data_IF_889247618317
#
_entry.id   IF_889247618317
#
_cell.length_a   1.000
_cell.length_b   1.000
_cell.length_c   1.000
_cell.angle_alpha   90.00
_cell.angle_beta   90.00
_cell.angle_gamma   90.00
#
_symmetry.space_group_name_H-M   'P 1'
#
loop_
_entity.id
_entity.type
_entity.pdbx_description
1 polymer ?
#
# COMPACT_ATOMS: atom_id res chain seq x y z
N UNK A 1 4.84 -10.16 -17.20
CA UNK A 1 4.33 -8.48 -17.00
C UNK A 1 5.50 -8.37 -16.07
N UNK A 2 5.56 -7.04 -15.85
CA UNK A 2 6.52 -6.65 -14.50
C UNK A 2 6.23 -6.95 -13.80
N UNK A 3 4.51 -6.34 -13.03
CA UNK A 3 3.66 -6.34 -12.15
C UNK A 3 2.80 -7.52 -12.29
N UNK A 4 2.39 -8.65 -11.39
CA UNK A 4 0.90 -8.81 -11.40
C UNK A 4 0.11 -9.21 -9.84
N UNK A 5 -0.70 -8.60 -10.13
CA UNK A 5 -1.71 -8.72 -8.87
C UNK A 5 -2.55 -9.94 -8.58
N UNK A 6 -2.04 -10.54 -7.83
CA UNK A 6 -2.86 -12.40 -7.71
C UNK A 6 -4.27 -12.50 -7.09
N UNK A 7 -5.28 -11.34 -7.10
CA UNK A 7 -6.24 -11.65 -6.40
C UNK A 7 -7.06 -13.24 -6.63
N UNK A 8 -7.74 -13.46 -5.21
CA UNK A 8 -7.85 -14.88 -5.60
C UNK A 8 -7.23 -16.09 -4.63
N UNK A 9 -5.78 -15.92 -4.66
CA UNK A 9 -4.75 -16.33 -4.28
C UNK A 9 -4.81 -16.53 -3.03
N UNK A 10 -4.78 -17.51 -1.76
CA UNK A 10 -4.86 -17.49 -0.71
C UNK A 10 -3.52 -16.80 0.30
N UNK A 11 -3.12 -16.24 -0.05
CA UNK A 11 -1.83 -15.43 0.63
C UNK A 11 -0.85 -14.70 -0.36
N UNK A 12 -0.61 -14.94 -1.44
CA UNK A 12 0.03 -14.26 -2.67
C UNK A 12 -0.79 -13.13 -3.14
N UNK A 13 -0.33 -12.25 -2.50
CA UNK A 13 -0.95 -10.56 -3.29
C UNK A 13 -0.62 -10.25 -4.50
N UNK A 14 1.07 -10.35 -4.62
CA UNK A 14 1.37 -9.93 -6.00
C UNK A 14 2.72 -10.75 -6.50
N UNK A 15 3.06 -10.99 -7.27
CA UNK A 15 4.35 -10.82 -7.71
C UNK A 15 5.22 -9.35 -8.86
N UNK A 16 5.96 -9.30 -8.26
CA UNK A 16 6.87 -8.26 -8.85
C UNK A 16 8.22 -8.92 -9.68
N UNK A 17 7.75 -8.96 -10.85
CA UNK A 17 9.66 -9.17 -11.57
C UNK A 17 10.31 -8.21 -11.31
N UNK A 18 11.73 -7.75 -10.69
CA UNK A 18 12.59 -6.73 -10.08
C UNK A 18 13.06 -6.00 -11.38
N UNK A 19 14.01 -7.16 -12.26
CA UNK A 19 14.75 -6.24 -13.89
C UNK A 19 13.63 -5.80 -14.69
N UNK A 20 12.88 -5.67 -14.50
CA UNK A 20 11.78 -4.85 -15.52
C UNK A 20 11.52 -3.28 -14.82
N UNK A 21 12.18 -3.09 -14.02
CA UNK A 21 11.63 -1.85 -13.08
C UNK A 21 13.13 -1.28 -12.16
N UNK A 22 14.31 -2.17 -11.80
CA UNK A 22 15.25 -1.88 -11.02
C UNK A 22 16.50 -2.06 -11.85
N UNK A 23 17.44 -1.66 -11.93
CA UNK A 23 18.64 -1.81 -12.83
C UNK A 23 19.89 -2.68 -12.47
N UNK A 24 19.95 -3.26 -11.06
CA UNK A 24 20.80 -4.11 -10.46
C UNK A 24 20.16 -5.49 -10.76
N UNK A 25 18.85 -5.52 -10.91
CA UNK A 25 17.84 -6.87 -11.37
C UNK A 25 18.27 -7.27 -12.59
N UNK A 26 18.02 -5.95 -13.16
CA UNK A 26 18.03 -5.98 -15.06
C UNK A 26 19.73 -6.38 -15.38
N UNK A 27 20.95 -5.73 -14.89
CA UNK A 27 22.48 -6.19 -14.69
C UNK A 27 22.63 -7.52 -14.43
N UNK A 28 22.05 -8.05 -13.24
CA UNK A 28 21.99 -9.55 -12.90
C UNK A 28 21.61 -10.61 -13.89
N UNK A 29 20.67 -10.59 -14.17
CA UNK A 29 19.53 -10.99 -15.17
C UNK A 29 20.00 -11.43 -16.48
N UNK A 30 20.99 -10.48 -17.10
CA UNK A 30 21.51 -10.11 -18.20
C UNK A 30 22.73 -10.74 -18.19
N UNK A 31 23.37 -10.89 -17.16
CA UNK A 31 24.79 -11.58 -17.08
C UNK A 31 24.64 -13.27 -16.71
N UNK A 32 23.57 -13.57 -15.82
CA UNK A 32 23.11 -14.80 -15.35
C UNK A 32 22.05 -16.12 -16.09
N UNK A 33 21.10 -15.34 -16.72
CA UNK A 33 20.21 -15.92 -17.67
C UNK A 33 18.95 -16.16 -16.21
N UNK A 34 19.34 -15.64 -14.81
CA UNK A 34 18.42 -15.52 -13.94
C UNK A 34 17.29 -14.48 -13.76
N UNK A 35 15.81 -14.84 -12.67
CA UNK A 35 15.45 -13.55 -12.98
C UNK A 35 15.57 -13.29 -11.12
N UNK A 36 14.83 -11.60 -10.68
CA UNK A 36 14.79 -11.39 -9.58
C UNK A 36 13.17 -10.93 -9.27
N UNK A 37 12.90 -12.02 -8.76
CA UNK A 37 11.34 -11.55 -8.46
C UNK A 37 11.14 -11.65 -6.76
N UNK A 38 10.10 -10.61 -6.42
CA UNK A 38 9.10 -10.40 -5.34
C UNK A 38 8.15 -10.84 -5.54
N UNK A 39 7.71 -11.32 -4.22
CA UNK A 39 6.27 -11.96 -3.91
C UNK A 39 6.17 -11.39 -2.30
N UNK A 40 4.99 -10.66 -2.65
CA UNK A 40 3.92 -9.59 -1.38
C UNK A 40 2.88 -10.89 -0.80
N UNK A 41 3.06 -11.05 0.42
CA UNK A 41 1.37 -11.08 1.23
C UNK A 41 1.30 -9.98 1.95
N UNK A 42 -0.12 -9.38 2.32
CA UNK A 42 -0.37 -8.71 3.16
C UNK A 42 -1.31 -9.15 4.03
N UNK A 43 -1.21 -8.31 5.37
CA UNK A 43 -2.63 -8.48 6.40
C UNK A 43 -2.48 -10.47 6.52
N UNK A 44 -1.14 -10.24 6.67
CA UNK A 44 -1.01 -12.04 7.40
C UNK A 44 -1.02 -12.04 8.85
N UNK A 45 -2.03 -12.70 9.51
CA UNK A 45 -2.47 -12.98 10.36
C UNK A 45 -1.67 -13.37 11.13
N UNK A 46 -1.21 -12.61 12.40
CA UNK A 46 -0.10 -12.75 13.19
C UNK A 46 0.03 -14.10 14.11
N UNK A 47 -0.96 -14.95 14.13
CA UNK A 47 -0.79 -16.45 14.72
C UNK A 47 -0.66 -17.48 13.57
N UNK A 48 -0.18 -16.65 11.97
CA UNK A 48 0.83 -17.54 10.83
C UNK A 48 2.11 -17.84 11.32
N UNK A 49 2.73 -19.13 11.09
CA UNK A 49 3.85 -19.44 10.80
C UNK A 49 4.86 -19.07 9.48
N UNK A 50 5.76 -18.05 10.35
CA UNK A 50 6.74 -17.34 9.17
C UNK A 50 7.19 -18.64 8.48
N UNK A 51 8.05 -19.61 8.47
CA UNK A 51 8.47 -20.65 7.48
C UNK A 51 7.25 -21.33 6.51
N UNK A 52 6.19 -21.45 7.25
CA UNK A 52 5.04 -22.42 6.31
C UNK A 52 4.71 -20.97 5.40
N UNK A 53 4.27 -19.91 5.82
CA UNK A 53 4.17 -18.72 4.75
C UNK A 53 4.87 -18.17 3.46
N UNK A 54 6.59 -18.39 3.95
CA UNK A 54 7.77 -18.37 3.28
C UNK A 54 7.55 -19.56 1.77
N UNK A 55 7.30 -20.34 2.86
CA UNK A 55 6.91 -21.66 1.85
C UNK A 55 5.88 -21.48 0.55
N UNK A 56 4.64 -21.28 1.35
CA UNK A 56 3.00 -21.52 0.41
C UNK A 56 3.27 -19.98 -0.56
N UNK A 57 3.81 -18.77 -0.45
CA UNK A 57 4.54 -17.99 -1.18
C UNK A 57 5.13 -18.51 -2.45
N UNK A 58 5.96 -19.26 -2.08
CA UNK A 58 6.88 -19.93 -3.17
C UNK A 58 6.05 -21.21 -3.55
N UNK A 59 5.43 -22.00 -3.14
CA UNK A 59 4.34 -22.84 -4.03
C UNK A 59 3.65 -21.67 -4.87
N UNK A 60 2.59 -21.01 -4.38
CA UNK A 60 1.91 -20.37 -5.56
C UNK A 60 2.45 -19.21 -6.14
N UNK A 61 3.48 -18.97 -5.90
CA UNK A 61 4.07 -18.51 -6.90
C UNK A 61 4.87 -19.17 -8.89
N UNK A 62 4.79 -20.82 -8.34
CA UNK A 62 4.86 -21.70 -8.98
C UNK A 62 3.41 -21.86 -9.71
N UNK A 63 2.42 -22.03 -8.41
CA UNK A 63 0.93 -22.02 -9.70
C UNK A 63 0.51 -20.71 -10.75
N UNK A 64 1.21 -19.29 -10.22
CA UNK A 64 1.04 -18.43 -11.09
C UNK A 64 1.88 -18.32 -12.46
N UNK A 65 3.23 -18.44 -12.14
CA UNK A 65 4.17 -19.24 -13.17
C UNK A 65 5.02 -20.70 -13.22
N UNK A 66 4.23 -21.88 -13.48
CA UNK A 66 4.33 -23.33 -13.46
C UNK A 66 5.95 -22.96 -13.87
N UNK A 67 6.73 -22.17 -15.21
CA UNK A 67 8.17 -22.33 -15.53
C UNK A 67 9.42 -22.16 -14.30
N UNK A 68 8.57 -21.42 -13.34
CA UNK A 68 9.36 -21.42 -12.07
C UNK A 68 9.85 -22.45 -11.38
N UNK A 69 9.00 -23.64 -11.64
CA UNK A 69 9.16 -25.00 -11.01
C UNK A 69 10.27 -25.41 -10.76
N UNK A 70 11.71 -25.30 -12.45
CA UNK A 70 12.34 -25.71 -12.33
C UNK A 70 13.68 -24.99 -11.77
N UNK A 71 13.11 -23.50 -11.74
CA UNK A 71 14.04 -22.52 -11.26
C UNK A 71 14.86 -22.86 -10.04
N UNK A 72 16.14 -22.81 -9.79
CA UNK A 72 17.03 -22.59 -8.47
C UNK A 72 17.24 -20.79 -7.93
N UNK A 73 16.35 -21.96 -7.00
CA UNK A 73 16.43 -20.22 -5.81
C UNK A 73 17.95 -20.44 -5.94
N UNK A 74 18.84 -19.04 -5.75
CA UNK A 74 20.54 -18.75 -5.69
C UNK A 74 20.31 -17.79 -4.14
N UNK A 75 19.64 -17.27 -4.28
CA UNK A 75 19.41 -16.34 -2.95
C UNK A 75 18.07 -16.07 -2.56
N UNK A 76 17.40 -15.77 -1.25
CA UNK A 76 16.29 -15.41 -0.78
C UNK A 76 16.36 -14.59 0.34
N UNK A 77 15.55 -13.97 0.34
CA UNK A 77 15.45 -12.56 1.57
C UNK A 77 13.80 -12.50 1.91
N UNK A 78 13.65 -12.59 2.63
CA UNK A 78 12.25 -12.35 3.75
C UNK A 78 11.97 -11.35 4.45
N UNK A 79 11.52 -9.90 3.86
CA UNK A 79 11.00 -9.29 4.86
C UNK A 79 9.49 -9.37 5.67
N UNK A 80 9.56 -9.53 7.12
CA UNK A 80 8.03 -9.33 7.87
C UNK A 80 8.42 -8.21 8.59
N UNK A 81 7.06 -7.61 7.98
CA UNK A 81 7.38 -6.51 8.97
C UNK A 81 5.82 -5.75 9.68
N UNK A 82 5.38 -5.19 10.57
CA UNK A 82 4.14 -5.21 11.06
C UNK A 82 4.32 -3.52 11.27
N UNK A 83 4.74 -3.04 9.80
CA UNK A 83 4.73 -1.09 9.63
C UNK A 83 3.96 -0.70 8.47
N UNK A 84 3.10 -1.01 8.68
CA UNK A 84 1.88 -0.89 7.49
C UNK A 84 0.70 -1.00 8.37
N UNK A 85 0.17 1.17 8.50
CA UNK A 85 -0.77 1.08 9.01
C UNK A 85 -2.60 0.42 8.44
N UNK A 86 -2.94 -0.16 9.44
CA UNK A 86 -4.34 -0.85 9.38
C UNK A 86 -5.54 -0.55 9.34
N UNK A 87 -6.53 -0.05 8.70
CA UNK A 87 -7.49 0.54 8.18
C UNK A 87 -8.98 -0.09 8.51
N UNK A 88 -8.97 -0.56 9.74
CA UNK A 88 -9.75 -1.55 10.34
C UNK A 88 -11.14 -0.84 10.38
N UNK A 89 -12.07 -1.30 9.78
CA UNK A 89 -13.58 -0.47 9.94
C UNK A 89 -13.68 -0.11 11.74
N UNK A 90 -14.72 1.07 11.08
CA UNK A 90 -14.98 2.21 12.68
C UNK A 90 -13.68 2.61 13.42
N UNK A 91 -12.52 2.52 12.71
CA UNK A 91 -11.24 2.97 13.09
C UNK A 91 -10.62 4.71 12.58
N UNK A 92 -11.86 5.30 12.20
CA UNK A 92 -11.66 6.00 11.26
C UNK A 92 -11.49 7.62 12.34
N UNK A 93 -12.38 7.59 13.37
CA UNK A 93 -12.83 8.23 14.53
C UNK A 93 -11.40 8.02 15.59
N UNK A 94 -10.55 7.54 16.08
CA UNK A 94 -9.77 7.07 16.81
C UNK A 94 -8.38 7.83 15.91
N UNK A 95 -8.16 8.03 14.97
CA UNK A 95 -7.29 8.48 14.35
C UNK A 95 -7.15 10.40 14.37
N UNK A 96 -5.40 10.31 14.70
CA UNK A 96 -5.24 11.62 15.00
C UNK A 96 -5.62 12.60 13.85
N UNK A 97 -6.52 13.54 13.71
CA UNK A 97 -6.23 14.91 13.00
C UNK A 97 -5.08 15.39 12.38
N UNK A 98 -4.91 16.28 11.47
CA UNK A 98 -4.07 16.95 10.90
C UNK A 98 -3.63 18.33 11.87
N UNK A 99 -4.58 19.04 12.49
CA UNK A 99 -4.43 19.86 13.45
C UNK A 99 -4.38 19.12 14.52
N UNK A 100 -3.30 19.62 15.47
CA UNK A 100 -3.16 19.15 17.06
C UNK A 100 -3.52 20.43 17.71
N UNK A 101 -3.42 20.14 19.24
CA UNK A 101 -3.56 20.70 20.35
C UNK A 101 -2.64 22.16 20.38
N UNK A 102 -1.28 21.82 20.09
CA UNK A 102 -0.13 22.55 19.66
C UNK A 102 -0.11 23.43 18.40
N UNK A 103 -0.59 24.87 17.80
CA UNK A 103 -0.51 25.18 16.63
C UNK A 103 0.71 25.36 16.32
N UNK A 104 1.78 25.04 16.66
CA UNK A 104 3.13 24.68 16.32
C UNK A 104 3.34 23.04 15.64
N UNK A 105 2.77 22.02 15.92
CA UNK A 105 2.93 20.79 15.79
C UNK A 105 1.77 20.45 14.96
N UNK A 106 1.87 19.84 14.18
CA UNK A 106 1.10 19.38 12.92
C UNK A 106 1.35 17.95 12.60
N UNK A 107 0.37 16.98 12.32
CA UNK A 107 0.49 15.54 11.70
C UNK A 107 0.21 15.35 10.43
N UNK A 108 0.96 14.44 9.84
CA UNK A 108 1.10 14.04 8.20
C UNK A 108 1.59 12.85 8.64
N UNK A 109 1.35 11.81 7.46
CA UNK A 109 1.31 10.27 7.62
C UNK A 109 -0.14 9.78 6.89
N UNK A 110 -0.17 8.25 6.24
CA UNK A 110 -1.28 7.61 6.23
C UNK A 110 -1.62 7.29 7.84
N UNK A 111 -1.09 7.36 8.87
CA UNK A 111 -1.81 7.23 9.95
C UNK A 111 -3.10 8.44 10.21
N UNK A 112 -2.52 9.53 9.41
CA UNK A 112 -3.99 10.62 9.66
C UNK A 112 -4.66 10.11 8.88
N UNK A 113 -5.95 11.33 10.00
CA UNK A 113 -6.99 11.00 9.89
C UNK A 113 -7.20 12.09 8.33
N UNK A 114 -7.69 11.68 7.09
CA UNK A 114 -7.73 13.06 6.04
C UNK A 114 -9.61 12.64 5.94
N UNK A 115 -10.05 13.41 5.00
CA UNK A 115 -11.73 13.35 4.69
C UNK A 115 -11.59 13.31 3.00
N UNK A 116 -10.50 13.19 2.97
CA UNK A 116 -10.10 12.67 1.30
C UNK A 116 -9.82 11.01 0.95
N UNK A 117 -10.47 10.69 0.32
CA UNK A 117 -10.28 8.73 0.25
C UNK A 117 -8.91 9.22 -0.59
N UNK A 118 -7.88 8.12 -0.26
CA UNK A 118 -6.82 7.94 -0.16
C UNK A 118 -6.44 6.82 0.82
N UNK A 119 -4.79 6.31 0.29
CA UNK A 119 -4.76 4.96 0.85
C UNK A 119 -2.63 5.00 0.70
N UNK A 120 -2.17 4.74 1.48
CA UNK A 120 -1.20 4.12 2.02
C UNK A 120 -0.23 5.71 1.64
N UNK A 121 0.55 5.35 0.40
CA UNK A 121 1.36 6.46 -0.08
C UNK A 121 0.83 7.84 -0.48
N UNK A 122 -0.25 7.61 -1.29
CA UNK A 122 -1.16 8.54 -2.09
C UNK A 122 -1.69 9.73 -0.45
N UNK A 123 -2.18 8.45 0.46
CA UNK A 123 -2.43 9.59 1.63
C UNK A 123 -1.36 10.05 2.51
N UNK A 124 -0.50 9.08 2.48
CA UNK A 124 0.91 10.42 3.52
C UNK A 124 0.98 11.65 2.80
N UNK A 125 1.48 11.53 0.97
CA UNK A 125 1.56 12.69 0.64
C UNK A 125 0.47 13.68 0.86
N UNK A 126 -0.95 13.13 0.64
CA UNK A 126 -2.23 14.58 0.92
C UNK A 126 -2.00 14.80 2.19
N UNK A 127 -2.19 14.29 3.23
CA UNK A 127 -1.94 14.73 4.18
C UNK A 127 -0.61 15.34 4.53
N UNK A 128 0.24 15.09 3.94
CA UNK A 128 1.49 15.96 4.30
C UNK A 128 1.31 17.45 3.57
N UNK A 129 0.58 17.55 2.55
CA UNK A 129 -0.15 18.56 1.75
C UNK A 129 -1.01 19.32 2.83
N UNK A 130 -2.02 18.84 3.59
CA UNK A 130 -2.88 18.99 4.55
C UNK A 130 -2.00 20.03 5.99
N UNK A 131 -1.07 19.08 6.06
CA UNK A 131 -0.42 19.70 7.22
C UNK A 131 0.56 21.51 6.84
N UNK A 132 1.48 20.92 5.58
CA UNK A 132 1.97 22.06 5.04
C UNK A 132 0.47 23.46 4.61
N UNK A 133 -0.14 23.12 4.32
CA UNK A 133 -1.02 24.12 4.40
C UNK A 133 -1.57 24.83 5.65
N UNK A 134 -1.75 23.92 6.79
CA UNK A 134 -1.60 24.33 8.55
C UNK A 134 -0.96 25.61 8.95
N UNK A 135 0.32 25.07 8.47
CA UNK A 135 1.10 25.88 8.86
C UNK A 135 1.43 26.94 8.13
N UNK A 136 1.40 27.19 6.63
CA UNK A 136 1.40 28.39 5.66
C UNK A 136 0.34 29.32 5.83
N UNK A 137 -1.06 28.82 6.03
CA UNK A 137 -2.24 29.62 6.68
C UNK A 137 -2.18 30.70 8.05
N UNK A 138 -0.98 30.61 8.72
CA UNK A 138 -0.45 30.74 10.21
C UNK A 138 0.06 31.84 9.84
N UNK A 139 1.00 31.86 8.76
CA UNK A 139 1.52 33.08 7.76
C UNK A 139 1.15 33.81 7.30
N UNK A 140 -0.15 33.83 6.83
CA UNK A 140 -1.23 33.92 5.72
C UNK A 140 -0.64 33.89 4.49
N UNK A 141 0.44 32.66 4.09
CA UNK A 141 0.98 32.11 2.80
C UNK A 141 -0.61 31.45 2.29
N UNK A 142 -0.51 31.29 0.68
CA UNK A 142 -1.29 30.72 -0.14
C UNK A 142 -0.95 29.01 0.05
N UNK A 143 -1.83 28.44 0.60
CA UNK A 143 -1.87 26.12 0.77
C UNK A 143 -1.68 26.14 -0.53
N UNK A 144 -1.72 24.73 -1.03
CA UNK A 144 -1.65 23.95 -2.02
C UNK A 144 -3.31 23.24 -2.25
N UNK A 145 -4.07 23.46 -3.27
CA UNK A 145 -5.20 22.91 -3.28
C UNK A 145 -5.02 21.26 -3.70
N UNK A 146 -5.98 20.82 -2.73
CA UNK A 146 -5.55 18.85 -2.87
C UNK A 146 -7.35 18.73 -3.86
N UNK A 147 -7.19 18.12 -4.49
CA UNK A 147 -8.10 17.32 -5.41
C UNK A 147 -8.31 15.90 -5.25
N UNK A 148 -9.91 15.89 -5.77
CA UNK A 148 -10.25 14.36 -4.92
C UNK A 148 -11.64 13.74 -5.62
N UNK A 149 -11.97 12.59 -6.22
CA UNK A 149 -13.60 12.12 -6.12
C UNK A 149 -13.94 12.27 -5.36
N UNK A 150 -15.48 12.69 -5.54
CA UNK A 150 -16.41 13.04 -4.35
C UNK A 150 -16.52 11.66 -3.52
N UNK A 151 -16.27 11.89 -2.14
CA UNK A 151 -16.80 10.98 -0.96
C UNK A 151 -18.11 10.58 -0.62
N UNK A 152 -19.11 10.73 -1.82
CA UNK A 152 -20.48 10.76 -1.99
C UNK A 152 -20.79 9.68 -3.36
N UNK A 153 -21.23 9.42 -3.44
CA UNK A 153 -22.02 8.03 -4.89
C UNK A 153 -22.58 9.56 -5.99
N UNK A 154 -22.13 8.90 -7.20
CA UNK A 154 -22.03 10.53 -8.28
C UNK A 154 -23.91 10.40 -8.45
N UNK A 155 -24.38 9.58 -8.60
CA UNK A 155 -26.23 9.63 -8.37
C UNK A 155 -26.75 9.97 -7.42
N UNK A 156 -27.29 11.62 -7.96
CA UNK A 156 -28.40 11.62 -6.73
C UNK A 156 -29.52 10.60 -6.59
N UNK A 157 -30.13 10.39 -7.70
CA UNK A 157 -31.24 9.65 -6.69
C UNK A 157 -30.47 8.41 -5.79
N UNK A 158 -29.72 7.58 -6.28
CA UNK A 158 -29.12 6.24 -6.17
C UNK A 158 -28.41 6.79 -4.29
N UNK A 159 -28.33 8.11 -4.24
CA UNK A 159 -27.51 8.62 -3.12
C UNK A 159 -28.75 8.26 -1.80
N UNK A 160 -29.98 9.05 -2.35
CA UNK A 160 -31.11 9.44 -1.58
C UNK A 160 -31.62 7.72 -0.91
N UNK A 161 -31.85 6.93 -2.50
CA UNK A 161 -32.05 5.86 -1.92
C UNK A 161 -31.35 4.80 -0.92
N UNK A 162 -29.90 5.24 -0.80
CA UNK A 162 -28.99 4.45 0.09
C UNK A 162 -29.16 5.24 1.49
N UNK A 163 -29.89 6.12 1.66
CA UNK A 163 -29.98 7.24 2.84
C UNK A 163 -31.42 6.68 3.59
N UNK A 164 -31.99 6.08 2.84
CA UNK A 164 -33.32 5.30 3.61
C UNK A 164 -33.17 4.31 4.12
N UNK A 165 -31.81 3.64 3.95
CA UNK A 165 -31.52 2.26 4.61
C UNK A 165 -30.72 2.36 5.38
#
# INVERSE_FOLDING_TARGET
>A
PGFMGTSGFALLDNVSVLERWEGEAARWTERTGGSVVELHAYAVADDRDRPDTQRRLLEQLHEVYPETKDARVVDARHEWRADCPLFEVGGFASRPGVRTPDPRVVLAGDLVRTGLPSALMERAATTGFQAANVLLERWGVRGQTLWSVPCAGRSAPLRAAASLA
#
